data_IF_670200913637
#
_entry.id   IF_670200913637
#
_cell.length_a   1.000
_cell.length_b   1.000
_cell.length_c   1.000
_cell.angle_alpha   90.00
_cell.angle_beta   90.00
_cell.angle_gamma   90.00
#
_symmetry.space_group_name_H-M   'P 1'
#
loop_
_entity.id
_entity.type
_entity.pdbx_description
1 polymer ?
#
# COMPACT_ATOMS: atom_id res chain seq x y z
N UNK A 1 8.59 10.48 3.02
CA UNK A 1 8.07 9.33 2.57
C UNK A 1 9.11 8.93 1.63
N UNK A 2 9.16 7.24 1.22
CA UNK A 2 10.13 6.87 0.15
C UNK A 2 9.57 5.77 -0.54
N UNK A 3 9.00 6.26 -1.33
CA UNK A 3 7.86 5.00 -2.41
C UNK A 3 8.60 3.57 -3.07
N UNK A 4 10.16 3.45 -3.14
CA UNK A 4 10.85 2.32 -3.15
C UNK A 4 11.54 1.63 -1.84
N UNK A 5 11.47 0.55 -1.55
CA UNK A 5 12.40 0.05 -0.19
C UNK A 5 13.83 0.65 -0.54
N UNK A 6 14.44 1.06 0.11
CA UNK A 6 15.72 0.87 1.02
C UNK A 6 16.62 -0.09 0.37
N UNK A 7 17.68 0.19 0.42
CA UNK A 7 18.82 -0.77 0.29
C UNK A 7 19.03 -1.92 1.46
N UNK A 8 18.86 -1.18 2.47
CA UNK A 8 18.63 -2.13 3.88
C UNK A 8 17.48 -2.76 4.10
N UNK A 9 16.41 -2.31 3.56
CA UNK A 9 14.81 -3.21 3.82
C UNK A 9 15.34 -4.58 2.43
N UNK A 10 15.49 -4.33 1.19
CA UNK A 10 16.05 -5.24 0.31
C UNK A 10 16.59 -6.62 1.08
N UNK A 11 17.90 -6.24 1.71
CA UNK A 11 18.57 -6.92 2.39
C UNK A 11 18.12 -7.24 3.14
N UNK A 12 17.82 -7.07 3.93
CA UNK A 12 16.63 -7.56 5.38
C UNK A 12 15.71 -8.73 4.66
N UNK A 13 14.88 -8.62 3.91
CA UNK A 13 13.81 -9.32 3.30
C UNK A 13 14.28 -10.54 2.83
N UNK A 14 15.59 -9.95 1.76
CA UNK A 14 16.50 -11.50 1.41
C UNK A 14 17.18 -11.79 2.80
N UNK A 15 17.53 -11.42 3.30
CA UNK A 15 18.00 -13.11 4.78
C UNK A 15 17.27 -13.52 5.17
N UNK A 16 15.93 -12.78 4.98
CA UNK A 16 14.63 -13.66 5.84
C UNK A 16 14.07 -14.69 4.64
N UNK A 17 14.10 -14.72 3.40
CA UNK A 17 13.80 -15.63 2.73
C UNK A 17 14.91 -16.47 2.44
N UNK A 18 16.29 -16.20 2.50
CA UNK A 18 17.22 -16.78 2.68
C UNK A 18 17.42 -17.93 3.55
N UNK A 19 16.77 -17.62 5.09
CA UNK A 19 16.38 -18.41 5.91
C UNK A 19 14.93 -19.33 6.05
N UNK A 20 14.28 -19.11 4.90
CA UNK A 20 13.38 -20.00 4.95
C UNK A 20 11.89 -19.21 4.87
N UNK A 21 11.78 -18.07 5.35
CA UNK A 21 10.92 -17.02 4.75
C UNK A 21 9.52 -17.31 3.38
N UNK A 22 8.36 -17.66 3.37
CA UNK A 22 8.01 -17.58 2.00
C UNK A 22 7.26 -16.69 1.82
N UNK A 23 7.18 -15.95 2.98
CA UNK A 23 6.22 -14.63 3.30
C UNK A 23 6.90 -13.57 3.80
N UNK A 24 7.06 -12.41 3.47
CA UNK A 24 7.78 -11.48 4.42
C UNK A 24 6.69 -10.23 4.07
N UNK A 25 6.57 -9.61 5.29
CA UNK A 25 5.51 -8.77 5.56
C UNK A 25 6.23 -7.30 6.23
N UNK A 26 6.77 -6.26 5.12
CA UNK A 26 6.99 -4.97 5.38
C UNK A 26 5.90 -3.91 5.97
N UNK A 27 6.46 -3.40 7.15
CA UNK A 27 5.77 -2.35 7.62
C UNK A 27 6.48 -0.74 7.91
N UNK A 28 5.85 0.38 8.21
CA UNK A 28 6.63 1.30 8.20
C UNK A 28 6.77 2.91 7.79
N UNK A 29 6.83 2.61 5.97
CA UNK A 29 7.15 3.62 5.14
C UNK A 29 5.96 4.59 5.28
N UNK A 30 4.82 4.25 5.51
CA UNK A 30 3.65 4.77 5.81
C UNK A 30 2.80 4.99 4.10
N UNK A 31 3.66 4.64 3.21
CA UNK A 31 3.28 4.47 1.90
C UNK A 31 3.37 3.22 1.29
N UNK A 32 2.68 3.10 0.34
CA UNK A 32 2.75 1.31 -0.18
C UNK A 32 4.25 1.58 -1.06
N UNK A 33 4.49 0.57 -1.09
CA UNK A 33 6.28 0.29 -2.02
C UNK A 33 5.93 -1.43 -2.49
N UNK A 34 6.64 -1.91 -3.41
CA UNK A 34 6.40 -2.81 -4.30
C UNK A 34 6.64 -4.50 -3.55
N UNK A 35 6.09 -5.46 -4.13
CA UNK A 35 5.51 -6.74 -3.99
C UNK A 35 6.67 -7.31 -4.62
N UNK A 36 7.42 -8.22 -4.17
CA UNK A 36 8.26 -9.05 -5.58
C UNK A 36 8.22 -10.34 -5.08
N UNK A 37 8.98 -11.09 -6.07
CA UNK A 37 8.96 -12.72 -5.59
C UNK A 37 10.10 -13.11 -6.18
N UNK A 38 10.61 -13.55 -4.79
CA UNK A 38 12.41 -14.07 -4.74
C UNK A 38 12.20 -15.37 -4.88
N UNK A 39 13.37 -16.03 -5.17
CA UNK A 39 13.99 -16.64 -5.63
C UNK A 39 14.45 -17.79 -3.53
N UNK A 40 14.14 -18.83 -3.30
CA UNK A 40 13.98 -18.89 -2.16
C UNK A 40 14.64 -20.44 -2.08
N UNK A 41 15.43 -20.85 -0.93
CA UNK A 41 15.56 -23.09 -0.46
C UNK A 41 14.44 -23.16 -1.10
N UNK A 42 13.15 -23.25 -0.51
CA UNK A 42 11.79 -24.14 -1.18
C UNK A 42 11.12 -23.71 -2.30
N UNK A 43 12.08 -22.47 -2.84
CA UNK A 43 11.56 -22.44 -4.69
C UNK A 43 10.88 -20.77 -4.58
N UNK A 44 9.77 -20.37 -4.10
CA UNK A 44 9.11 -19.04 -4.12
C UNK A 44 9.17 -18.55 -3.07
N UNK A 45 9.70 -17.32 -3.04
CA UNK A 45 9.13 -16.08 -1.71
C UNK A 45 8.42 -15.18 -2.09
N UNK A 46 7.43 -14.66 -1.38
CA UNK A 46 6.78 -13.17 -1.69
C UNK A 46 7.61 -12.01 -0.48
N UNK A 47 7.71 -11.03 -0.66
CA UNK A 47 8.06 -9.84 -0.02
C UNK A 47 6.98 -8.67 -0.69
N UNK A 48 6.19 -8.18 0.37
CA UNK A 48 5.67 -7.07 0.62
C UNK A 48 6.18 -5.84 1.09
N UNK A 49 6.92 -5.01 0.58
CA UNK A 49 7.68 -4.21 1.65
C UNK A 49 6.50 -3.17 2.26
N UNK A 50 6.18 -2.50 1.40
CA UNK A 50 4.86 -2.24 2.39
C UNK A 50 3.80 -2.20 2.08
N UNK A 51 2.72 -1.94 2.45
CA UNK A 51 0.87 -2.05 2.06
C UNK A 51 0.23 -0.48 2.45
N UNK A 52 0.82 0.19 2.79
CA UNK A 52 0.43 1.50 3.10
C UNK A 52 0.40 1.57 4.21
N UNK A 53 -0.80 2.68 4.81
CA UNK A 53 -1.82 2.66 5.86
C UNK A 53 -3.16 2.01 5.67
N UNK A 54 -3.55 1.53 6.87
CA UNK A 54 -4.93 1.01 6.99
C UNK A 54 -5.58 2.04 7.53
N UNK A 55 -5.70 2.47 8.91
CA UNK A 55 -6.37 3.38 9.09
C UNK A 55 -5.21 4.39 9.86
N UNK A 56 -5.28 5.58 9.27
CA UNK A 56 -4.44 6.98 9.23
C UNK A 56 -4.91 8.11 9.20
N UNK A 57 -4.55 9.22 10.33
CA UNK A 57 -4.74 10.56 9.95
C UNK A 57 -3.56 11.31 9.39
N UNK A 58 -2.96 10.83 8.51
CA UNK A 58 -2.07 11.23 7.27
C UNK A 58 -2.78 11.59 6.36
N UNK A 59 -1.95 12.76 5.71
CA UNK A 59 -2.66 13.12 4.45
C UNK A 59 -4.17 13.84 4.52
N UNK A 60 -4.08 14.84 6.11
CA UNK A 60 -5.23 15.13 6.48
C UNK A 60 -5.10 16.67 5.61
N UNK A 61 -4.56 17.26 4.76
CA UNK A 61 -4.49 18.42 4.01
C UNK A 61 -4.60 18.15 2.92
N UNK A 62 -4.71 16.39 1.77
CA UNK A 62 -4.81 16.80 0.92
C UNK A 62 -5.99 16.79 0.45
N UNK A 63 -6.31 17.56 -0.41
CA UNK A 63 -8.31 17.25 -1.19
C UNK A 63 -7.82 17.15 -2.74
N UNK A 64 -8.27 16.36 -3.47
CA UNK A 64 -8.63 15.84 -5.06
C UNK A 64 -8.54 17.21 -5.78
N UNK A 65 -7.50 17.23 -6.54
CA UNK A 65 -7.60 18.38 -7.59
C UNK A 65 -7.45 19.98 -7.22
N UNK A 66 -6.76 19.75 -5.96
CA UNK A 66 -6.07 20.83 -5.41
C UNK A 66 -4.63 20.63 -5.54
N UNK A 67 -3.65 21.86 -6.02
CA UNK A 67 -2.58 21.82 -5.73
C UNK A 67 -1.86 21.49 -4.74
N UNK A 68 -0.75 21.01 -3.88
CA UNK A 68 -0.13 20.74 -2.63
C UNK A 68 0.53 21.74 -2.32
N UNK A 69 1.10 22.41 -1.74
CA UNK A 69 1.81 23.22 -0.92
C UNK A 69 3.35 22.73 -0.71
N UNK A 70 4.09 23.18 -1.41
CA UNK A 70 5.57 22.57 -1.58
C UNK A 70 6.64 22.62 -0.16
N UNK A 71 5.71 23.84 0.84
CA UNK A 71 6.46 23.97 1.97
C UNK A 71 5.49 23.20 2.80
N UNK A 72 4.87 22.51 2.71
CA UNK A 72 4.27 21.14 3.84
C UNK A 72 4.78 19.87 3.59
N UNK A 73 4.46 19.44 5.07
CA UNK A 73 5.67 18.01 5.41
C UNK A 73 4.67 16.98 4.19
N UNK A 74 5.42 15.90 3.85
CA UNK A 74 4.79 15.29 2.33
C UNK A 74 3.42 14.57 4.12
N UNK A 75 4.06 14.08 4.50
CA UNK A 75 2.45 13.15 5.62
C UNK A 75 1.19 13.95 6.33
N UNK A 76 1.16 15.18 5.70
CA UNK A 76 0.25 16.28 5.73
C UNK A 76 -0.42 16.31 4.39
N UNK A 77 0.23 16.51 3.56
CA UNK A 77 -0.34 16.48 1.85
C UNK A 77 0.03 15.62 1.13
N UNK A 78 0.56 14.69 0.98
CA UNK A 78 0.38 13.68 0.73
C UNK A 78 -0.68 12.64 0.52
N UNK A 79 -1.30 12.45 -1.07
CA UNK A 79 -2.08 11.42 -1.36
C UNK A 79 -1.78 10.02 -0.84
N UNK A 80 -0.24 9.70 -1.21
CA UNK A 80 -0.27 8.66 -0.91
C UNK A 80 0.10 7.84 -0.01
N UNK A 81 0.22 8.62 1.32
CA UNK A 81 -0.03 8.60 2.65
C UNK A 81 -1.73 8.04 2.74
N UNK A 82 -2.49 8.32 1.72
CA UNK A 82 -4.01 7.54 2.34
C UNK A 82 -4.06 6.62 1.62
N UNK A 83 -3.27 5.74 0.43
CA UNK A 83 -3.43 5.21 -0.20
C UNK A 83 -3.19 3.36 0.79
N UNK A 84 -3.83 2.06 0.51
CA UNK A 84 -3.39 1.19 1.06
C UNK A 84 -3.68 -0.54 0.15
N UNK A 85 -3.24 -0.97 0.25
CA UNK A 85 -3.39 -2.20 -0.17
C UNK A 85 -4.19 -3.42 0.95
N UNK A 86 -5.02 -4.04 -0.03
CA UNK A 86 -5.59 -5.57 0.80
C UNK A 86 -4.47 -7.00 -0.10
N UNK A 87 -3.79 -7.49 0.19
CA UNK A 87 -2.90 -8.32 -0.37
C UNK A 87 -4.07 -9.70 0.02
N UNK A 88 -4.15 -9.75 -1.46
CA UNK A 88 -4.70 -11.59 -1.55
C UNK A 88 -3.18 -12.55 -1.81
N UNK A 89 -2.78 -13.30 -1.74
CA UNK A 89 -1.72 -14.58 -1.99
C UNK A 89 -2.08 -15.77 -1.92
N UNK A 90 -1.65 -16.38 -2.99
CA UNK A 90 -2.54 -17.87 -3.10
C UNK A 90 -1.06 -18.69 -3.06
N UNK A 91 -0.92 -19.84 -2.53
CA UNK A 91 0.66 -20.56 -2.15
C UNK A 91 -0.04 -22.08 -2.47
N UNK A 92 1.16 -22.77 -3.69
CA UNK A 92 0.89 -23.79 -4.11
C UNK A 92 2.18 -24.67 -3.26
N UNK A 93 2.32 -26.10 -2.54
CA UNK A 93 3.06 -26.47 -1.89
C UNK A 93 3.17 -27.96 -2.26
N UNK A 94 4.31 -27.71 -2.93
CA UNK A 94 4.36 -29.86 -3.95
C UNK A 94 5.99 -30.38 -2.92
N UNK A 95 5.96 -31.12 -2.22
CA UNK A 95 7.29 -31.62 -2.14
C UNK A 95 7.97 -31.01 -0.98
N UNK A 96 7.40 -30.06 -0.11
CA UNK A 96 8.16 -29.08 0.45
C UNK A 96 8.55 -27.84 -0.15
N UNK A 97 8.10 -27.72 -1.65
CA UNK A 97 8.59 -26.73 -2.83
C UNK A 97 7.43 -25.78 -2.59
N UNK A 98 7.35 -24.31 -2.33
CA UNK A 98 6.54 -23.22 -2.22
C UNK A 98 6.81 -22.43 -3.68
N UNK A 99 5.58 -22.04 -4.19
CA UNK A 99 5.06 -21.92 -5.48
C UNK A 99 4.15 -20.73 -5.56
N UNK A 100 4.22 -19.42 -5.74
CA UNK A 100 2.98 -18.19 -5.75
C UNK A 100 2.26 -18.56 -6.76
N UNK A 101 1.07 -18.95 -6.29
CA UNK A 101 0.45 -19.21 -7.44
C UNK A 101 -0.87 -18.12 -8.03
N UNK A 102 -1.19 -17.07 -7.08
CA UNK A 102 -1.89 -16.30 -7.19
C UNK A 102 -1.21 -14.75 -6.37
N UNK A 103 -1.34 -13.73 -7.22
CA UNK A 103 -1.24 -12.33 -6.42
C UNK A 103 -1.74 -11.44 -6.78
N UNK A 104 -3.30 -11.04 -5.93
CA UNK A 104 -3.59 -9.98 -5.97
C UNK A 104 -3.94 -9.03 -4.94
N UNK A 105 -4.26 -7.69 -5.63
CA UNK A 105 -4.61 -7.07 -4.30
C UNK A 105 -5.42 -5.65 -4.60
N UNK A 106 -6.10 -5.41 -3.33
CA UNK A 106 -7.51 -4.29 -3.56
C UNK A 106 -6.96 -3.38 -3.29
N UNK A 107 -7.15 -2.33 -4.44
CA UNK A 107 -6.75 -0.69 -3.56
C UNK A 107 -7.61 -0.15 -2.55
N UNK A 108 -6.81 0.47 -1.73
CA UNK A 108 -7.90 1.19 -0.79
C UNK A 108 -7.32 2.25 -0.99
N UNK A 109 -8.66 3.19 0.13
CA UNK A 109 -8.40 4.78 0.30
C UNK A 109 -9.09 4.87 1.43
N UNK A 110 -8.13 5.51 2.14
CA UNK A 110 -8.59 6.10 3.65
C UNK A 110 -9.39 7.18 3.52
N UNK A 111 -10.77 7.79 3.81
CA UNK A 111 -11.02 9.03 3.53
C UNK A 111 -11.07 9.02 5.40
N UNK A 112 -10.43 10.73 5.46
CA UNK A 112 -10.56 11.37 6.52
C UNK A 112 -11.03 13.06 6.46
N UNK A 113 -11.82 13.02 7.20
CA UNK A 113 -13.06 14.43 7.64
C UNK A 113 -11.91 15.50 8.76
N UNK A 114 -10.97 14.92 9.13
CA UNK A 114 -10.51 15.58 10.47
C UNK A 114 -10.62 17.09 10.70
N UNK A 115 -9.70 17.35 9.15
CA UNK A 115 -9.80 19.22 8.64
C UNK A 115 -11.49 19.95 8.78
N UNK A 116 -12.42 19.06 8.38
CA UNK A 116 -13.76 19.35 8.85
C UNK A 116 -14.06 19.81 9.95
N UNK A 117 -14.15 18.60 10.75
CA UNK A 117 -14.37 18.96 12.30
C UNK A 117 -13.77 19.77 12.65
N UNK A 118 -11.93 19.81 12.39
CA UNK A 118 -11.06 21.18 13.24
C UNK A 118 -11.42 22.25 12.78
N UNK A 119 -12.44 22.77 12.12
CA UNK A 119 -12.76 23.61 10.84
C UNK A 119 -14.58 23.99 11.26
N UNK A 120 -15.37 23.41 12.19
CA UNK A 120 -16.60 23.27 12.74
C UNK A 120 -17.28 23.45 11.03
N UNK A 121 -17.12 22.87 10.04
CA UNK A 121 -17.42 22.53 9.47
C UNK A 121 -18.55 20.75 9.06
N UNK A 122 -18.01 19.79 10.51
CA UNK A 122 -18.43 18.56 10.30
C UNK A 122 -18.40 18.10 11.94
N UNK A 123 -19.85 17.38 12.64
CA UNK A 123 -19.44 17.63 13.74
C UNK A 123 -18.58 15.72 14.38
N UNK A 124 -19.08 15.49 13.45
CA UNK A 124 -17.91 14.00 14.21
C UNK A 124 -16.84 13.77 13.10
N UNK A 125 -16.17 13.00 13.73
CA UNK A 125 -14.61 12.76 12.97
C UNK A 125 -14.97 11.19 12.32
N UNK A 126 -14.66 11.26 11.06
CA UNK A 126 -15.01 9.81 10.30
C UNK A 126 -13.74 10.15 9.55
N UNK A 127 -13.38 8.63 10.09
CA UNK A 127 -12.32 8.27 8.96
C UNK A 127 -12.30 6.72 9.36
N UNK A 128 -12.26 6.64 7.20
CA UNK A 128 -12.84 5.19 7.21
C UNK A 128 -11.80 4.75 6.00
N UNK A 129 -11.48 3.40 6.06
CA UNK A 129 -10.65 2.64 4.84
C UNK A 129 -12.28 2.13 3.89
N UNK A 130 -11.64 1.82 2.50
CA UNK A 130 -12.59 1.35 1.89
C UNK A 130 -11.76 0.95 0.36
N UNK A 131 -12.29 0.16 -0.19
CA UNK A 131 -12.33 -0.15 -1.78
C UNK A 131 -12.29 1.06 -2.28
N UNK A 132 -10.88 1.44 -3.14
CA UNK A 132 -10.55 2.53 -3.85
C UNK A 132 -12.15 2.61 -5.08
N UNK A 133 -12.59 1.17 -5.57
CA UNK A 133 -13.72 1.11 -6.40
C UNK A 133 -14.67 2.37 -5.83
N UNK A 134 -14.87 2.05 -4.84
CA UNK A 134 -16.22 3.01 -4.10
C UNK A 134 -16.15 4.61 -3.91
N UNK A 135 -15.18 4.97 -4.71
CA UNK A 135 -14.42 6.40 -4.64
C UNK A 135 -15.11 7.00 -5.71
N UNK A 136 -15.03 8.68 -5.86
CA UNK A 136 -15.15 9.05 -6.98
C UNK A 136 -14.85 8.74 -8.59
N UNK A 137 -14.89 8.68 -9.66
CA UNK A 137 -14.69 8.36 -10.64
C UNK A 137 -13.30 9.18 -10.92
N UNK A 138 -13.18 10.62 -10.49
CA UNK A 138 -11.83 10.94 -10.43
C UNK A 138 -10.77 11.19 -9.77
N UNK A 139 -11.43 10.37 -8.60
CA UNK A 139 -10.22 10.35 -7.78
C UNK A 139 -9.84 8.66 -8.04
N UNK A 140 -10.85 7.60 -8.46
CA UNK A 140 -10.27 6.67 -8.64
C UNK A 140 -9.29 6.42 -10.17
N UNK A 141 -9.41 7.61 -11.02
CA UNK A 141 -8.91 7.75 -12.23
C UNK A 141 -7.26 8.48 -12.11
N UNK A 142 -7.46 9.50 -10.91
CA UNK A 142 -6.12 9.64 -10.38
C UNK A 142 -5.21 8.85 -9.52
N UNK A 143 -5.81 7.88 -8.85
CA UNK A 143 -4.59 7.12 -7.70
C UNK A 143 -4.71 5.40 -7.85
N UNK A 144 -5.58 4.74 -9.01
CA UNK A 144 -5.73 4.08 -9.52
C UNK A 144 -3.92 3.41 -9.71
N UNK A 145 -3.53 4.06 -10.97
CA UNK A 145 -2.79 3.86 -11.64
C UNK A 145 -1.21 4.40 -10.73
N UNK A 146 -1.11 5.06 -10.12
CA UNK A 146 0.10 5.02 -8.72
C UNK A 146 -0.28 4.30 -7.86
N UNK A 147 -0.97 3.68 -7.35
CA UNK A 147 -1.69 2.60 -6.26
C UNK A 147 -0.55 1.14 -7.51
N UNK A 148 -1.09 1.02 -8.54
CA UNK A 148 -0.59 -0.23 -9.37
C UNK A 148 0.94 0.31 -9.80
N UNK A 149 1.65 1.42 -9.78
CA UNK A 149 2.85 1.45 -9.89
C UNK A 149 3.70 1.19 -8.51
N UNK A 150 3.16 1.54 -7.56
CA UNK A 150 3.64 1.54 -6.14
C UNK A 150 3.81 -0.18 -5.63
N UNK A 151 2.87 -0.53 -6.39
CA UNK A 151 2.69 -2.37 -5.85
C UNK A 151 3.53 -2.98 -6.88
N UNK A 152 3.75 -2.54 -8.00
CA UNK A 152 4.88 -3.41 -9.17
C UNK A 152 3.66 -4.44 -10.53
N UNK A 153 4.40 -4.56 -11.28
CA UNK A 153 3.95 -5.12 -12.78
C UNK A 153 3.46 -6.72 -12.07
N UNK A 154 3.84 -7.13 -10.73
CA UNK A 154 3.74 -8.57 -10.22
C UNK A 154 2.46 -8.73 -9.63
N UNK A 155 1.57 -7.82 -8.89
CA UNK A 155 0.63 -7.81 -8.34
C UNK A 155 -0.43 -7.73 -9.49
N UNK A 156 -1.66 -8.38 -9.83
CA UNK A 156 -2.79 -8.34 -10.33
C UNK A 156 -3.91 -7.00 -9.21
N UNK A 157 -4.33 -5.72 -9.48
CA UNK A 157 -5.50 -5.07 -9.11
C UNK A 157 -6.55 -5.85 -9.52
N UNK A 158 -7.52 -6.01 -8.20
CA UNK A 158 -9.11 -6.47 -8.08
C UNK A 158 -9.77 -5.44 -7.95
N UNK A 159 -11.09 -5.89 -8.13
CA UNK A 159 -11.89 -4.86 -7.26
C UNK A 159 -13.03 -5.68 -6.55
N UNK A 160 -13.51 -5.08 -5.45
CA UNK A 160 -14.50 -5.99 -4.51
C UNK A 160 -16.24 -5.09 -4.55
#
# INVERSE_FOLDING_TARGET
FVDAPRIAQRRRARALVDAGADLVLGHGPHVLQEVERLASPRGEALVAYSLGNLVSNQGLRYFAGRRVPEHLHPAVVSPATRDGAWLRTTFAVDEGRVRVTALEAVPLWTRNNFLDVARGRAERLDVRVRPLARASAALRAERRPVIAAALGDAVRLVEF
#
